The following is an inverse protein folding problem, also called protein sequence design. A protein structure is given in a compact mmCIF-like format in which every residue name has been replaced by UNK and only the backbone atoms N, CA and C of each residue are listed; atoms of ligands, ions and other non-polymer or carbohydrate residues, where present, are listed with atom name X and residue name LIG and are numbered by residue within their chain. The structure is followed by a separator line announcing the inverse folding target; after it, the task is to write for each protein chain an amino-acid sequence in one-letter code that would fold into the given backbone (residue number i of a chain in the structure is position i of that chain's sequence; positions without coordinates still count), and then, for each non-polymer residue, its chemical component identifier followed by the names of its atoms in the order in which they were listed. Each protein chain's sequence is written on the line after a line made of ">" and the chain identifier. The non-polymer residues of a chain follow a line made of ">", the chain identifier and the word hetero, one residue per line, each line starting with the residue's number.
data_IF_145332765202
#
_entry.id   IF_145332765202
#
_cell.length_a   1.000
_cell.length_b   1.000
_cell.length_c   1.000
_cell.angle_alpha   90.00
_cell.angle_beta   90.00
_cell.angle_gamma   90.00
#
_symmetry.space_group_name_H-M   'P 1'
#
loop_
_entity.id
_entity.type
_entity.pdbx_description
1 polymer ?
2 non-polymer ?
3 non-polymer ?
4 water ?
#
# COMPACT_ATOMS: atom_id res chain seq x y z
N UNK A 21 17.72 7.21 3.78
CA UNK A 21 16.30 7.66 4.03
C UNK A 21 15.50 8.17 2.80
N UNK A 23 12.27 9.49 0.45
CA UNK A 23 11.04 10.24 0.40
C UNK A 23 9.99 9.32 -0.22
N UNK A 24 9.04 8.91 0.61
CA UNK A 24 8.05 7.93 0.23
C UNK A 24 6.69 8.63 0.16
N UNK A 25 6.16 8.73 -1.07
CA UNK A 25 4.79 9.15 -1.29
C UNK A 25 3.84 8.05 -0.88
N UNK A 26 2.99 8.35 0.10
CA UNK A 26 1.87 7.44 0.49
C UNK A 26 0.56 7.92 -0.17
N UNK A 27 0.16 7.22 -1.21
CA UNK A 27 -1.09 7.47 -1.95
C UNK A 27 -2.19 6.79 -1.12
N UNK A 28 -3.22 7.54 -0.78
CA UNK A 28 -4.24 6.99 0.11
C UNK A 28 -3.89 7.20 1.57
N UNK A 29 -3.18 8.31 1.86
CA UNK A 29 -2.49 8.50 3.15
C UNK A 29 -3.44 8.72 4.38
N UNK A 30 -4.70 9.08 4.10
CA UNK A 30 -5.70 9.22 5.16
C UNK A 30 -6.44 7.91 5.53
N UNK A 31 -6.12 6.82 4.84
CA UNK A 31 -6.70 5.52 5.14
C UNK A 31 -6.08 4.90 6.41
N UNK A 32 -6.68 3.81 6.87
CA UNK A 32 -6.38 3.23 8.17
C UNK A 32 -4.99 2.61 8.18
N UNK A 33 -4.67 1.75 7.20
CA UNK A 33 -3.32 1.26 7.02
C UNK A 33 -2.28 2.39 6.82
N UNK A 34 -2.59 3.32 5.92
CA UNK A 34 -1.69 4.42 5.56
C UNK A 34 -1.31 5.28 6.72
N UNK A 35 -2.29 5.57 7.57
CA UNK A 35 -2.03 6.33 8.74
C UNK A 35 -0.96 5.69 9.62
N UNK A 36 -1.15 4.41 9.99
CA UNK A 36 -0.08 3.67 10.68
C UNK A 36 1.24 3.66 9.92
N UNK A 37 1.17 3.43 8.60
CA UNK A 37 2.34 3.48 7.75
C UNK A 37 3.15 4.79 7.84
N UNK A 38 2.50 5.94 8.00
CA UNK A 38 3.27 7.20 8.13
C UNK A 38 4.26 7.13 9.30
N UNK A 39 3.77 6.64 10.43
CA UNK A 39 4.58 6.48 11.61
C UNK A 39 5.66 5.40 11.46
N UNK A 40 5.31 4.28 10.85
CA UNK A 40 6.29 3.23 10.64
C UNK A 40 7.44 3.68 9.76
N UNK A 41 7.14 4.44 8.70
CA UNK A 41 8.15 4.93 7.78
C UNK A 41 9.05 5.96 8.46
N UNK A 42 8.44 6.86 9.20
CA UNK A 42 9.17 7.86 9.94
C UNK A 42 10.20 7.19 10.89
N UNK A 43 9.75 6.17 11.60
CA UNK A 43 10.61 5.61 12.61
C UNK A 43 11.65 4.65 12.02
N UNK A 44 11.54 4.38 10.72
CA UNK A 44 12.58 3.69 9.95
C UNK A 44 13.58 4.68 9.32
N UNK A 45 13.38 5.98 9.53
CA UNK A 45 14.26 7.02 8.97
C UNK A 45 13.88 7.58 7.61
N UNK A 46 12.69 7.22 7.12
CA UNK A 46 12.18 7.71 5.85
C UNK A 46 11.41 8.99 6.05
N UNK A 47 11.19 9.67 4.95
CA UNK A 47 10.38 10.88 4.93
C UNK A 47 9.06 10.56 4.24
N UNK A 48 7.98 10.31 5.06
CA UNK A 48 6.69 10.06 4.47
C UNK A 48 5.99 11.34 4.00
N UNK A 49 5.56 11.30 2.74
CA UNK A 49 4.84 12.38 2.09
C UNK A 49 3.43 11.87 1.95
N UNK A 50 2.50 12.52 2.65
CA UNK A 50 1.10 12.08 2.62
C UNK A 50 0.35 12.78 1.52
N UNK A 52 -3.27 13.61 0.13
CA UNK A 52 -4.64 13.79 0.65
C UNK A 52 -5.48 14.58 -0.35
N UNK A 53 -6.78 14.27 -0.36
CA UNK A 53 -7.78 14.94 -1.20
C UNK A 53 -8.06 16.36 -0.72
N UNK A 54 -8.08 16.57 0.60
CA UNK A 54 -8.23 17.95 1.11
C UNK A 54 -7.25 18.34 2.17
N UNK A 55 -6.87 19.62 2.11
CA UNK A 55 -5.80 20.20 2.91
C UNK A 55 -6.02 20.07 4.42
N UNK A 56 -7.29 19.99 4.84
CA UNK A 56 -7.63 19.97 6.25
C UNK A 56 -7.24 18.63 6.92
N UNK A 57 -6.99 17.60 6.11
CA UNK A 57 -6.55 16.30 6.62
C UNK A 57 -5.06 16.31 6.98
N UNK A 58 -4.33 17.29 6.45
CA UNK A 58 -2.89 17.39 6.64
C UNK A 58 -2.29 17.57 8.05
N UNK A 59 -2.80 18.54 8.83
CA UNK A 59 -2.26 18.72 10.18
C UNK A 59 -2.20 17.43 11.03
N UNK A 60 -3.25 16.61 11.01
CA UNK A 60 -3.21 15.37 11.83
C UNK A 60 -2.30 14.31 11.24
N UNK A 61 -2.15 14.30 9.91
CA UNK A 61 -1.22 13.34 9.30
C UNK A 61 0.24 13.72 9.57
N UNK A 62 0.53 15.01 9.63
CA UNK A 62 1.82 15.47 10.16
C UNK A 62 2.07 14.98 11.61
N UNK A 63 1.05 15.05 12.49
CA UNK A 63 1.14 14.54 13.87
C UNK A 63 1.42 13.03 13.88
N UNK A 64 0.82 12.32 12.95
CA UNK A 64 1.00 10.85 12.81
C UNK A 64 2.32 10.41 12.13
N UNK A 65 3.10 11.36 11.67
CA UNK A 65 4.40 11.03 11.08
C UNK A 65 4.78 11.61 9.71
N UNK A 66 3.85 12.27 9.02
CA UNK A 66 4.15 12.80 7.69
C UNK A 66 5.11 13.98 7.77
N UNK A 67 6.07 13.94 6.84
CA UNK A 67 7.11 14.97 6.66
C UNK A 67 6.61 16.14 5.80
N UNK A 68 5.65 15.84 4.95
CA UNK A 68 5.10 16.78 3.97
C UNK A 68 3.73 16.29 3.58
N UNK A 69 2.89 17.19 3.10
CA UNK A 69 1.55 16.90 2.68
C UNK A 69 1.46 17.43 1.27
N UNK A 70 0.84 16.62 0.42
CA UNK A 70 0.52 17.05 -0.93
C UNK A 70 -0.98 16.80 -1.13
N UNK A 71 -1.63 17.82 -1.68
CA UNK A 71 -3.08 17.81 -1.91
C UNK A 71 -3.30 17.45 -3.38
N UNK A 72 -3.84 16.26 -3.62
CA UNK A 72 -4.03 15.75 -4.96
C UNK A 72 -5.12 14.68 -4.88
N UNK A 73 -5.70 14.35 -6.03
CA UNK A 73 -6.86 13.50 -6.14
C UNK A 73 -6.57 12.53 -7.29
N UNK A 74 -6.76 11.24 -7.11
CA UNK A 74 -6.51 10.25 -8.18
C UNK A 74 -7.45 10.39 -9.42
N UNK A 75 -8.56 11.10 -9.25
CA UNK A 75 -9.50 11.33 -10.31
C UNK A 75 -9.21 12.61 -11.11
N UNK A 76 -8.24 13.41 -10.66
CA UNK A 76 -7.84 14.62 -11.34
C UNK A 76 -6.38 14.51 -11.72
N UNK A 77 -5.77 15.58 -12.19
CA UNK A 77 -4.34 15.59 -12.49
C UNK A 77 -3.56 15.62 -11.16
N UNK A 78 -2.87 14.55 -10.83
CA UNK A 78 -2.15 14.49 -9.57
C UNK A 78 -0.62 14.40 -9.74
N UNK A 79 -0.11 14.74 -10.95
CA UNK A 79 1.30 14.56 -11.27
C UNK A 79 2.21 15.39 -10.36
N UNK A 80 1.76 16.57 -9.93
CA UNK A 80 2.55 17.39 -8.99
C UNK A 80 2.96 16.63 -7.72
N UNK A 81 2.14 15.66 -7.32
CA UNK A 81 2.35 14.85 -6.10
C UNK A 81 3.65 14.06 -6.10
N UNK A 82 4.15 13.76 -7.30
CA UNK A 82 5.28 12.84 -7.50
C UNK A 82 6.64 13.54 -7.55
N UNK A 83 6.64 14.85 -7.32
CA UNK A 83 7.84 15.67 -7.31
C UNK A 83 8.73 15.34 -6.13
N UNK A 84 10.03 15.23 -6.37
CA UNK A 84 11.02 14.83 -5.35
C UNK A 84 10.69 13.58 -4.53
N UNK A 85 10.28 12.51 -5.19
CA UNK A 85 9.88 11.26 -4.53
C UNK A 85 10.84 10.11 -4.89
N UNK A 86 11.21 9.27 -3.92
CA UNK A 86 12.10 8.13 -4.16
C UNK A 86 11.36 6.79 -4.27
N UNK A 87 10.17 6.71 -3.65
CA UNK A 87 9.36 5.46 -3.56
C UNK A 87 7.89 5.85 -3.46
N UNK A 88 7.03 5.02 -4.05
CA UNK A 88 5.58 5.21 -3.96
C UNK A 88 4.98 4.02 -3.28
N UNK A 89 4.06 4.26 -2.34
CA UNK A 89 3.25 3.15 -1.78
C UNK A 89 1.79 3.44 -2.19
N UNK A 90 1.19 2.52 -2.96
CA UNK A 90 -0.22 2.68 -3.31
C UNK A 90 -1.08 1.98 -2.23
N UNK A 91 -1.65 2.81 -1.35
CA UNK A 91 -2.48 2.35 -0.25
C UNK A 91 -3.92 2.91 -0.35
N UNK A 92 -4.35 3.32 -1.55
CA UNK A 92 -5.66 3.94 -1.76
C UNK A 92 -6.71 2.89 -2.09
N UNK A 93 -7.95 3.28 -1.90
CA UNK A 93 -9.07 2.38 -2.13
C UNK A 93 -10.35 3.17 -1.97
N UNK A 94 -11.35 2.78 -2.74
CA UNK A 94 -12.67 3.42 -2.67
C UNK A 94 -13.43 3.13 -1.34
N UNK A 95 -13.21 1.93 -0.79
CA UNK A 95 -13.92 1.44 0.40
C UNK A 95 -15.32 0.89 0.18
N UNK A 96 -15.86 0.17 1.21
CA UNK A 96 -17.18 -0.48 1.07
C UNK A 96 -18.44 0.44 1.03
N UNK A 97 -18.25 1.76 1.12
CA UNK A 97 -19.35 2.75 1.20
C UNK A 97 -19.63 3.53 -0.11
N UNK A 98 -18.64 3.60 -1.00
CA UNK A 98 -18.83 4.13 -2.34
C UNK A 98 -19.18 2.96 -3.28
N UNK A 99 -19.69 3.25 -4.48
CA UNK A 99 -20.05 2.20 -5.43
C UNK A 99 -18.90 1.40 -6.07
N UNK A 100 -19.27 0.35 -6.80
CA UNK A 100 -18.32 -0.37 -7.62
C UNK A 100 -17.75 0.55 -8.71
N UNK A 101 -18.44 1.64 -9.04
CA UNK A 101 -17.86 2.64 -9.94
C UNK A 101 -16.51 3.16 -9.43
N UNK A 102 -16.41 3.35 -8.12
CA UNK A 102 -15.19 3.90 -7.52
C UNK A 102 -14.10 2.82 -7.33
N UNK A 103 -14.49 1.57 -7.18
CA UNK A 103 -13.56 0.45 -7.20
C UNK A 103 -12.82 0.43 -8.52
N UNK A 104 -13.54 0.53 -9.64
CA UNK A 104 -12.91 0.71 -10.97
C UNK A 104 -12.01 1.95 -11.06
N UNK A 105 -12.55 3.08 -10.66
CA UNK A 105 -11.89 4.36 -10.87
C UNK A 105 -10.71 4.61 -9.89
N UNK A 106 -10.78 4.09 -8.64
CA UNK A 106 -9.70 4.28 -7.64
C UNK A 106 -8.77 3.06 -7.60
N UNK A 107 -9.31 1.93 -7.17
CA UNK A 107 -8.47 0.77 -6.91
C UNK A 107 -7.75 0.28 -8.17
N UNK A 108 -8.41 0.41 -9.34
CA UNK A 108 -7.85 -0.12 -10.58
C UNK A 108 -7.22 1.00 -11.41
N UNK A 109 -8.06 1.91 -11.88
CA UNK A 109 -7.65 2.94 -12.81
C UNK A 109 -6.68 3.89 -12.13
N UNK A 110 -6.98 4.28 -10.88
CA UNK A 110 -6.08 5.12 -10.07
C UNK A 110 -4.68 4.54 -9.89
N UNK A 111 -4.61 3.24 -9.62
CA UNK A 111 -3.37 2.51 -9.48
C UNK A 111 -2.62 2.49 -10.78
N UNK A 112 -3.33 2.22 -11.87
CA UNK A 112 -2.75 2.23 -13.21
C UNK A 112 -2.11 3.58 -13.56
N UNK A 113 -2.81 4.68 -13.29
CA UNK A 113 -2.25 5.99 -13.48
C UNK A 113 -1.06 6.28 -12.54
N UNK A 114 -1.05 5.76 -11.31
CA UNK A 114 0.08 6.01 -10.36
C UNK A 114 1.34 5.32 -10.86
N UNK A 115 1.15 4.14 -11.43
CA UNK A 115 2.22 3.37 -12.02
C UNK A 115 2.83 4.09 -13.23
N UNK A 116 1.96 4.60 -14.10
CA UNK A 116 2.40 5.33 -15.28
C UNK A 116 3.13 6.60 -14.88
N UNK A 117 2.63 7.28 -13.86
CA UNK A 117 3.30 8.49 -13.39
C UNK A 117 4.69 8.18 -12.80
N UNK A 118 4.83 7.08 -12.04
CA UNK A 118 6.12 6.64 -11.53
C UNK A 118 7.10 6.29 -12.66
N UNK A 119 6.66 5.54 -13.68
CA UNK A 119 7.51 5.29 -14.86
C UNK A 119 7.97 6.56 -15.58
N UNK A 120 7.00 7.42 -15.87
CA UNK A 120 7.21 8.71 -16.51
C UNK A 120 8.34 9.48 -15.79
N UNK A 121 8.22 9.56 -14.47
CA UNK A 121 9.19 10.28 -13.64
C UNK A 121 10.50 9.53 -13.30
N UNK A 122 10.58 8.24 -13.58
CA UNK A 122 11.77 7.48 -13.25
C UNK A 122 11.87 7.11 -11.77
N UNK A 123 10.75 7.12 -11.03
CA UNK A 123 10.71 6.67 -9.63
C UNK A 123 10.68 5.14 -9.69
N UNK A 124 11.73 4.50 -9.23
CA UNK A 124 11.89 3.04 -9.45
C UNK A 124 11.09 2.19 -8.46
N UNK A 125 11.01 2.63 -7.24
CA UNK A 125 10.48 1.80 -6.14
C UNK A 125 8.99 1.99 -5.94
N UNK A 126 8.25 0.89 -6.04
CA UNK A 126 6.82 0.90 -5.97
C UNK A 126 6.31 -0.27 -5.10
N UNK A 127 5.59 0.05 -4.04
CA UNK A 127 4.93 -0.96 -3.20
C UNK A 127 3.39 -0.88 -3.38
N UNK A 129 -0.22 -2.21 -2.16
CA UNK A 129 -1.05 -2.86 -1.14
C UNK A 129 -2.25 -3.43 -1.86
N UNK A 130 -2.22 -4.73 -2.00
CA UNK A 130 -3.21 -5.47 -2.71
C UNK A 130 -4.07 -6.26 -1.71
N UNK A 131 -4.41 -7.50 -2.04
CA UNK A 131 -5.29 -8.34 -1.22
C UNK A 131 -5.10 -9.83 -1.60
N UNK A 132 -5.28 -10.72 -0.63
CA UNK A 132 -5.58 -12.13 -0.95
C UNK A 132 -6.94 -12.18 -1.69
N UNK A 133 -7.16 -13.27 -2.41
CA UNK A 133 -8.34 -13.37 -3.24
C UNK A 133 -8.05 -13.07 -4.71
N UNK A 134 -6.84 -12.60 -5.01
CA UNK A 134 -6.52 -12.05 -6.31
C UNK A 134 -5.92 -13.09 -7.25
N UNK A 135 -5.36 -14.16 -6.71
CA UNK A 135 -4.84 -15.26 -7.55
C UNK A 135 -5.97 -15.91 -8.35
N UNK A 136 -7.15 -16.02 -7.75
CA UNK A 136 -8.29 -16.67 -8.42
C UNK A 136 -9.60 -15.98 -8.08
N UNK A 137 -9.81 -14.76 -8.58
CA UNK A 137 -11.02 -13.99 -8.21
C UNK A 137 -12.35 -14.70 -8.45
N UNK A 138 -12.45 -15.54 -9.48
CA UNK A 138 -13.71 -16.25 -9.73
C UNK A 138 -14.08 -17.29 -8.67
N UNK A 139 -13.13 -17.68 -7.84
CA UNK A 139 -13.44 -18.55 -6.71
C UNK A 139 -13.73 -17.78 -5.41
N UNK A 140 -13.71 -16.46 -5.46
CA UNK A 140 -13.91 -15.65 -4.24
C UNK A 140 -15.39 -15.40 -4.10
N UNK A 141 -15.84 -14.89 -2.92
CA UNK A 141 -17.25 -14.59 -2.74
C UNK A 141 -17.76 -13.66 -3.84
N UNK A 143 -20.08 -11.47 -3.94
CA UNK A 143 -20.26 -10.07 -3.52
C UNK A 143 -18.98 -9.21 -3.49
N UNK A 145 -16.21 -10.16 -5.67
CA UNK A 145 -15.48 -10.54 -6.87
C UNK A 145 -15.02 -9.37 -7.73
N UNK A 146 -15.84 -8.32 -7.79
CA UNK A 146 -15.50 -7.11 -8.55
C UNK A 146 -14.29 -6.39 -7.95
N UNK A 147 -14.20 -6.40 -6.62
CA UNK A 147 -13.08 -5.83 -5.92
C UNK A 147 -11.79 -6.64 -6.18
N UNK A 148 -11.89 -7.95 -6.03
CA UNK A 148 -10.79 -8.87 -6.29
C UNK A 148 -10.21 -8.82 -7.70
N UNK A 149 -11.09 -8.70 -8.68
CA UNK A 149 -10.67 -8.44 -10.09
C UNK A 149 -9.98 -7.08 -10.20
N UNK A 150 -10.54 -6.03 -9.60
CA UNK A 150 -9.90 -4.72 -9.69
C UNK A 150 -8.45 -4.77 -9.16
N UNK A 151 -8.25 -5.39 -7.99
CA UNK A 151 -6.94 -5.53 -7.34
C UNK A 151 -5.97 -6.37 -8.16
N UNK A 152 -6.48 -7.50 -8.65
CA UNK A 152 -5.74 -8.37 -9.52
C UNK A 152 -5.21 -7.68 -10.77
N UNK A 153 -6.08 -6.92 -11.44
CA UNK A 153 -5.70 -6.31 -12.71
C UNK A 153 -4.73 -5.16 -12.48
N UNK A 154 -4.85 -4.51 -11.33
CA UNK A 154 -3.86 -3.47 -10.96
C UNK A 154 -2.51 -4.11 -10.68
N UNK A 155 -2.52 -5.25 -9.99
CA UNK A 155 -1.30 -6.02 -9.74
C UNK A 155 -0.64 -6.43 -11.04
N UNK A 156 -1.43 -6.86 -12.01
CA UNK A 156 -0.87 -7.27 -13.31
C UNK A 156 -0.25 -6.12 -14.11
N UNK A 157 -0.86 -4.95 -14.04
CA UNK A 157 -0.27 -3.76 -14.62
C UNK A 157 1.13 -3.45 -14.03
N UNK A 158 1.24 -3.54 -12.71
CA UNK A 158 2.52 -3.37 -12.00
C UNK A 158 3.55 -4.42 -12.42
N UNK A 159 3.10 -5.66 -12.49
CA UNK A 159 3.97 -6.76 -12.90
C UNK A 159 4.48 -6.61 -14.34
N UNK A 160 3.71 -5.99 -15.23
CA UNK A 160 4.14 -5.69 -16.59
C UNK A 160 4.99 -4.43 -16.69
N UNK A 161 5.05 -3.63 -15.65
CA UNK A 161 5.80 -2.37 -15.67
C UNK A 161 7.30 -2.61 -15.57
N UNK A 162 8.06 -1.52 -15.71
CA UNK A 162 9.50 -1.57 -15.52
C UNK A 162 9.94 -1.25 -14.08
N UNK A 163 9.00 -1.18 -13.14
CA UNK A 163 9.29 -0.70 -11.80
C UNK A 163 9.90 -1.78 -10.88
N UNK A 164 10.63 -1.32 -9.86
CA UNK A 164 11.20 -2.21 -8.86
C UNK A 164 10.11 -2.41 -7.81
N UNK A 165 9.23 -3.35 -8.08
CA UNK A 165 7.98 -3.43 -7.34
C UNK A 165 8.06 -4.47 -6.23
N UNK A 166 7.17 -4.31 -5.26
CA UNK A 166 6.80 -5.42 -4.34
C UNK A 166 5.29 -5.27 -4.15
N UNK A 167 4.61 -6.40 -4.27
CA UNK A 167 3.15 -6.54 -4.05
C UNK A 167 2.88 -7.37 -2.78
N UNK A 168 2.24 -6.67 -1.83
CA UNK A 168 1.84 -7.18 -0.52
C UNK A 168 0.35 -7.45 -0.57
N UNK A 169 -0.03 -8.71 -0.40
CA UNK A 169 -1.43 -9.14 -0.40
C UNK A 169 -1.87 -9.53 1.01
N UNK A 170 -2.34 -8.56 1.83
CA UNK A 170 -2.84 -8.96 3.13
C UNK A 170 -4.09 -9.81 3.05
N UNK A 171 -4.25 -10.68 4.03
CA UNK A 171 -5.53 -11.31 4.38
C UNK A 171 -6.57 -10.30 4.84
N UNK A 172 -7.75 -10.78 5.26
CA UNK A 172 -8.80 -9.98 5.89
C UNK A 172 -8.22 -9.04 6.95
N UNK A 173 -8.53 -7.75 6.90
CA UNK A 173 -7.91 -6.80 7.78
C UNK A 173 -8.67 -6.71 9.10
N UNK A 174 -7.93 -6.49 10.20
CA UNK A 174 -8.53 -6.29 11.49
C UNK A 174 -7.99 -5.01 12.12
N UNK A 175 -8.68 -4.52 13.14
CA UNK A 175 -8.27 -3.36 13.90
C UNK A 175 -7.73 -3.67 15.29
N UNK A 176 -7.35 -4.92 15.55
CA UNK A 176 -6.63 -5.26 16.77
C UNK A 176 -5.25 -4.57 16.79
N UNK A 177 -4.66 -4.50 17.98
CA UNK A 177 -3.32 -3.95 18.18
C UNK A 177 -2.29 -4.88 17.51
N UNK A 178 -1.16 -4.30 17.10
CA UNK A 178 -0.12 -5.05 16.43
C UNK A 178 0.32 -6.21 17.31
N UNK A 179 0.59 -7.37 16.68
CA UNK A 179 1.32 -8.46 17.32
C UNK A 179 2.84 -8.43 16.92
N UNK A 180 3.18 -7.82 15.78
CA UNK A 180 4.55 -7.77 15.28
C UNK A 180 4.99 -9.06 14.62
N UNK A 181 4.07 -10.03 14.45
CA UNK A 181 4.40 -11.39 14.04
C UNK A 181 3.42 -11.81 12.94
N UNK A 182 3.99 -12.34 11.87
CA UNK A 182 3.25 -12.66 10.65
C UNK A 182 3.63 -14.05 10.10
N UNK A 183 2.89 -14.49 9.06
CA UNK A 183 3.26 -15.63 8.21
C UNK A 183 3.13 -15.12 6.77
N UNK A 184 4.01 -15.58 5.90
CA UNK A 184 3.92 -15.24 4.47
C UNK A 184 3.90 -16.51 3.60
N UNK A 185 3.41 -16.35 2.35
CA UNK A 185 3.38 -17.39 1.33
C UNK A 185 3.26 -16.71 -0.02
N UNK A 186 3.84 -17.31 -1.07
CA UNK A 186 3.49 -16.82 -2.41
C UNK A 186 1.99 -16.89 -2.65
N UNK A 187 1.37 -17.91 -2.07
CA UNK A 187 -0.03 -18.11 -2.16
C UNK A 187 -0.50 -19.20 -1.18
N UNK A 188 -1.29 -18.83 -0.19
CA UNK A 188 -1.81 -19.79 0.75
C UNK A 188 -2.92 -20.62 0.10
N UNK A 189 -2.94 -21.91 0.39
CA UNK A 189 -3.96 -22.82 -0.11
C UNK A 189 -5.26 -22.65 0.64
N UNK A 190 -5.19 -22.09 1.84
CA UNK A 190 -6.38 -21.55 2.51
C UNK A 190 -6.04 -20.35 3.40
N UNK A 191 -7.05 -19.54 3.67
CA UNK A 191 -6.92 -18.36 4.52
C UNK A 191 -7.83 -18.62 5.73
N UNK A 192 -7.22 -18.77 6.91
CA UNK A 192 -7.96 -19.09 8.13
C UNK A 192 -7.65 -18.08 9.24
N UNK A 193 -7.00 -16.99 8.84
CA UNK A 193 -6.58 -15.96 9.77
C UNK A 193 -6.74 -14.58 9.13
N UNK A 194 -6.61 -13.57 9.98
CA UNK A 194 -6.66 -12.15 9.66
C UNK A 194 -5.28 -11.53 9.80
N UNK A 195 -5.16 -10.24 9.48
CA UNK A 195 -3.96 -9.51 9.84
C UNK A 195 -4.37 -8.11 10.30
N UNK A 196 -3.72 -7.61 11.36
CA UNK A 196 -4.02 -6.27 11.82
C UNK A 196 -3.50 -5.23 10.79
N UNK A 197 -4.21 -4.12 10.67
CA UNK A 197 -3.74 -3.03 9.84
C UNK A 197 -2.36 -2.46 10.30
N UNK A 198 -2.12 -2.47 11.62
CA UNK A 198 -0.84 -2.05 12.18
C UNK A 198 0.30 -2.88 11.59
N UNK A 199 0.09 -4.19 11.54
CA UNK A 199 1.09 -5.11 11.13
C UNK A 199 1.34 -5.06 9.63
N UNK A 200 0.31 -4.81 8.82
CA UNK A 200 0.46 -4.56 7.38
C UNK A 200 1.38 -3.36 7.21
N UNK A 201 1.12 -2.28 7.96
CA UNK A 201 1.92 -1.09 7.85
C UNK A 201 3.40 -1.40 8.18
N UNK A 202 3.62 -2.19 9.23
CA UNK A 202 4.94 -2.61 9.67
C UNK A 202 5.67 -3.42 8.59
N UNK A 203 4.97 -4.34 7.95
CA UNK A 203 5.51 -5.10 6.85
C UNK A 203 5.96 -4.20 5.68
N UNK A 204 5.12 -3.26 5.28
CA UNK A 204 5.45 -2.36 4.18
C UNK A 204 6.68 -1.56 4.49
N UNK A 205 6.67 -0.88 5.65
CA UNK A 205 7.81 -0.05 6.10
C UNK A 205 9.11 -0.89 6.20
N UNK A 206 8.99 -2.14 6.59
CA UNK A 206 10.16 -2.99 6.76
C UNK A 206 10.86 -3.23 5.41
N UNK A 207 10.06 -3.34 4.34
CA UNK A 207 10.60 -3.79 3.04
C UNK A 207 10.82 -2.69 1.99
N UNK A 208 10.44 -1.46 2.29
CA UNK A 208 10.50 -0.41 1.30
C UNK A 208 11.93 -0.18 0.74
N UNK A 209 12.95 -0.32 1.59
CA UNK A 209 14.29 -0.11 1.15
C UNK A 209 15.05 -1.41 0.99
N UNK A 210 14.35 -2.54 0.97
CA UNK A 210 15.02 -3.83 0.80
C UNK A 210 15.02 -4.30 -0.66
N UNK A 211 16.19 -4.21 -1.28
CA UNK A 211 16.43 -4.55 -2.68
C UNK A 211 16.05 -6.02 -2.98
N UNK A 212 16.30 -6.91 -2.02
CA UNK A 212 16.03 -8.31 -2.21
C UNK A 212 14.53 -8.59 -2.28
N UNK A 213 13.69 -7.59 -2.00
CA UNK A 213 12.23 -7.82 -2.05
C UNK A 213 11.66 -7.38 -3.39
N UNK A 214 12.50 -6.79 -4.24
CA UNK A 214 12.10 -6.35 -5.59
C UNK A 214 11.65 -7.53 -6.45
N UNK A 215 10.50 -7.36 -7.12
CA UNK A 215 9.87 -8.42 -7.94
C UNK A 215 9.09 -9.47 -7.20
N UNK A 216 8.91 -9.26 -5.90
CA UNK A 216 8.20 -10.20 -5.01
C UNK A 216 6.74 -9.88 -4.86
N UNK A 217 5.90 -10.91 -5.03
CA UNK A 217 4.49 -10.84 -4.71
C UNK A 217 4.25 -11.88 -3.61
N UNK A 218 3.65 -11.46 -2.49
CA UNK A 218 3.36 -12.42 -1.41
C UNK A 218 2.10 -12.06 -0.66
N UNK A 219 1.50 -13.11 -0.09
CA UNK A 219 0.36 -12.96 0.84
C UNK A 219 0.86 -12.94 2.29
N UNK A 220 0.17 -12.18 3.15
CA UNK A 220 0.62 -11.98 4.54
C UNK A 220 -0.56 -12.04 5.51
N UNK A 221 -0.43 -12.92 6.53
CA UNK A 221 -1.37 -13.06 7.64
C UNK A 221 -0.66 -12.80 8.96
N UNK A 222 -1.40 -12.59 10.06
CA UNK A 222 -0.74 -12.66 11.38
C UNK A 222 -0.38 -14.11 11.60
N UNK A 223 0.69 -14.31 12.34
CA UNK A 223 1.27 -15.65 12.56
C UNK A 223 2.31 -15.57 13.68
N UNK A 224 3.41 -16.27 13.52
CA UNK A 224 4.35 -16.46 14.60
C UNK A 224 5.77 -15.94 14.39
N UNK A 225 6.07 -15.45 13.21
CA UNK A 225 7.40 -15.07 12.88
C UNK A 225 7.52 -13.54 12.96
N UNK A 226 8.52 -13.05 13.68
CA UNK A 226 8.74 -11.61 13.70
C UNK A 226 8.90 -11.00 12.29
N UNK A 227 8.28 -9.84 12.06
CA UNK A 227 8.24 -9.17 10.77
C UNK A 227 9.63 -8.93 10.12
N UNK A 228 10.63 -8.51 10.90
CA UNK A 228 11.99 -8.30 10.41
C UNK A 228 12.57 -9.59 9.81
N UNK A 229 12.39 -10.70 10.50
CA UNK A 229 12.86 -11.99 10.04
C UNK A 229 12.12 -12.51 8.80
N UNK A 230 10.81 -12.29 8.73
CA UNK A 230 10.03 -12.68 7.55
C UNK A 230 10.57 -11.95 6.33
N UNK A 231 10.87 -10.65 6.47
CA UNK A 231 11.31 -9.81 5.37
C UNK A 231 12.71 -10.19 4.93
N UNK A 232 13.59 -10.56 5.88
CA UNK A 232 14.93 -11.09 5.60
C UNK A 232 14.92 -12.29 4.69
N UNK A 233 13.87 -13.10 4.78
CA UNK A 233 13.80 -14.38 4.08
C UNK A 233 12.95 -14.34 2.84
N UNK A 234 12.36 -13.18 2.55
CA UNK A 234 11.55 -13.02 1.34
C UNK A 234 12.48 -13.08 0.16
#
# INVERSE_FOLDING_TARGET
>A
XGSSHHHHHHSSGRENLYFQGXRVLVVGANGKVARYLLSELKNKGHEPVAXVRNEEQGPELRERGASDIVVANLEEDFSHAFASIDAVVFAAGSGPHTGADKTILIDLWGAIKTIQEAEKRGIKRFIXVSSVGTVDPDQGPXNXRHYLVAKRLADDELKRSSLDYTIVRPGPLSNEESTGKVTVSPHFSEITRSITRHDVAKVIAELVDQQHTIGKTFEVLNGDTPIAKVVEQLGS
#
